data_IF_883894604151
#
_entry.id   IF_883894604151
#
_cell.length_a   1.000
_cell.length_b   1.000
_cell.length_c   1.000
_cell.angle_alpha   90.00
_cell.angle_beta   90.00
_cell.angle_gamma   90.00
#
_symmetry.space_group_name_H-M   'P 1'
#
loop_
_entity.id
_entity.type
_entity.pdbx_description
1 polymer ?
#
# COMPACT_ATOMS: atom_id res chain seq x y z
N UNK A 1 -14.22 -10.27 -8.30
CA UNK A 1 -12.97 -10.57 -7.21
C UNK A 1 -11.91 -11.27 -7.54
N UNK A 2 -10.75 -10.59 -7.66
CA UNK A 2 -9.80 -11.32 -8.06
C UNK A 2 -9.13 -12.49 -7.21
N UNK A 3 -8.91 -13.48 -8.02
CA UNK A 3 -8.61 -14.79 -6.91
C UNK A 3 -7.36 -15.14 -6.90
N UNK A 4 -6.29 -13.95 -8.01
CA UNK A 4 -4.83 -14.36 -7.97
C UNK A 4 -4.36 -13.56 -6.83
N UNK A 5 -4.92 -11.99 -6.46
CA UNK A 5 -4.81 -11.35 -5.43
C UNK A 5 -4.98 -11.77 -3.85
N UNK A 6 -6.20 -12.97 -3.64
CA UNK A 6 -6.77 -13.76 -2.45
C UNK A 6 -5.25 -14.15 -1.96
N UNK A 7 -5.23 -14.76 -3.18
CA UNK A 7 -3.80 -16.25 -2.94
C UNK A 7 -2.64 -15.39 -2.22
N UNK A 8 -2.51 -14.14 -2.94
CA UNK A 8 -0.72 -13.55 -2.38
C UNK A 8 -1.13 -13.19 -1.61
N UNK A 9 -2.61 -12.58 -0.73
CA UNK A 9 -2.65 -11.68 0.34
C UNK A 9 -2.87 -13.19 1.42
N UNK A 10 -3.58 -14.41 0.91
CA UNK A 10 -3.43 -15.46 2.16
C UNK A 10 -1.69 -16.06 2.54
N UNK A 11 -0.64 -15.83 1.21
CA UNK A 11 0.89 -15.56 1.76
C UNK A 11 1.37 -14.86 3.01
N UNK A 12 1.26 -13.47 2.20
CA UNK A 12 1.66 -12.63 3.32
C UNK A 12 0.57 -13.00 4.55
N UNK A 13 -0.05 -13.39 4.97
CA UNK A 13 -0.25 -14.33 6.55
C UNK A 13 0.49 -15.17 6.96
N UNK A 14 1.21 -15.74 5.91
CA UNK A 14 2.14 -17.36 6.62
C UNK A 14 3.89 -16.50 6.23
N UNK A 15 3.79 -15.12 5.77
CA UNK A 15 5.10 -14.81 6.43
C UNK A 15 5.76 -14.12 7.01
N UNK A 16 6.77 -14.60 7.76
CA UNK A 16 7.00 -14.43 9.44
C UNK A 16 7.69 -12.97 9.62
N UNK A 17 8.50 -12.65 8.11
CA UNK A 17 9.04 -11.00 8.42
C UNK A 17 7.95 -9.80 8.37
N UNK A 18 6.95 -10.18 7.75
CA UNK A 18 5.63 -9.56 7.69
C UNK A 18 4.89 -9.28 8.60
N UNK A 19 4.62 -8.12 8.87
CA UNK A 19 3.44 -7.88 10.28
C UNK A 19 2.76 -7.24 9.45
N UNK A 20 0.99 -7.70 9.74
CA UNK A 20 0.33 -7.13 8.93
C UNK A 20 -0.89 -6.75 9.57
N UNK A 21 -1.55 -5.29 9.44
CA UNK A 21 -2.22 -5.34 10.60
C UNK A 21 -3.79 -5.65 10.21
N UNK A 22 -4.98 -6.30 10.90
CA UNK A 22 -5.95 -6.61 10.87
C UNK A 22 -6.76 -5.48 9.41
N UNK A 23 -7.36 -6.11 8.88
CA UNK A 23 -8.20 -5.29 8.44
C UNK A 23 -9.51 -4.71 8.59
N UNK A 24 -10.12 -3.68 8.08
CA UNK A 24 -10.84 -3.15 8.35
C UNK A 24 -12.58 -3.13 7.67
N UNK A 25 -13.47 -2.60 8.62
CA UNK A 25 -15.05 -3.30 7.95
C UNK A 25 -15.42 -2.53 6.69
N UNK A 26 -16.11 -2.40 6.11
CA UNK A 26 -17.20 -2.02 4.86
C UNK A 26 -17.31 -0.53 5.69
N UNK A 27 -17.83 -0.62 6.32
CA UNK A 27 -18.25 0.86 7.21
C UNK A 27 -17.12 2.20 7.09
N UNK A 28 -15.98 1.27 7.20
CA UNK A 28 -14.00 1.96 7.12
C UNK A 28 -14.29 2.81 5.83
N UNK A 29 -14.29 2.01 4.26
CA UNK A 29 -13.68 2.10 3.59
C UNK A 29 -14.62 3.14 3.16
N UNK A 30 -15.83 2.63 3.21
CA UNK A 30 -16.98 3.45 2.61
C UNK A 30 -16.98 4.99 2.87
N UNK A 31 -17.15 5.46 4.43
CA UNK A 31 -16.27 6.57 4.87
C UNK A 31 -15.17 7.11 4.41
N UNK A 32 -14.38 6.80 4.17
CA UNK A 32 -13.14 7.08 3.57
C UNK A 32 -13.39 7.58 2.10
N UNK A 33 -13.94 6.89 1.34
CA UNK A 33 -14.33 7.30 0.04
C UNK A 33 -15.41 8.75 0.21
N UNK A 34 -15.90 8.61 0.90
CA UNK A 34 -17.05 9.81 1.26
C UNK A 34 -16.20 10.82 1.15
N UNK A 35 -15.30 11.00 2.32
CA UNK A 35 -14.39 12.07 2.89
C UNK A 35 -13.62 12.44 1.71
N UNK A 36 -13.09 11.89 0.93
CA UNK A 36 -12.29 12.06 0.17
C UNK A 36 -13.44 12.20 -1.31
N UNK A 37 -14.07 12.13 -1.61
CA UNK A 37 -14.71 12.12 -2.73
C UNK A 37 -14.19 11.12 -4.04
N UNK A 38 -14.05 10.12 -3.23
CA UNK A 38 -12.96 8.89 -4.44
C UNK A 38 -13.60 7.65 -4.48
N UNK A 39 -13.94 6.63 -5.28
CA UNK A 39 -13.96 5.07 -4.90
C UNK A 39 -12.98 4.90 -4.94
N UNK A 40 -13.06 3.42 -4.15
CA UNK A 40 -11.84 2.70 -4.01
C UNK A 40 -12.13 1.55 -4.97
N UNK A 41 -10.90 1.07 -5.82
CA UNK A 41 -10.96 0.13 -6.38
C UNK A 41 -11.37 -1.42 -5.82
N UNK A 42 -12.20 -2.18 -6.44
CA UNK A 42 -12.42 -3.67 -6.07
C UNK A 42 -11.39 -4.34 -5.18
N UNK A 43 -9.92 -4.08 -5.84
CA UNK A 43 -8.93 -5.09 -5.64
C UNK A 43 -8.16 -3.74 -4.51
N UNK A 44 -8.24 -2.76 -4.31
CA UNK A 44 -8.15 -2.06 -2.91
C UNK A 44 -8.86 -2.45 -1.86
N UNK A 45 -10.06 -2.26 -1.91
CA UNK A 45 -11.43 -3.14 -0.88
C UNK A 45 -10.92 -4.31 -0.76
N UNK A 46 -10.60 -5.00 -1.61
CA UNK A 46 -10.21 -6.70 -0.98
C UNK A 46 -9.01 -6.82 -0.27
N UNK A 47 -7.84 -5.97 -0.59
CA UNK A 47 -6.98 -5.60 0.28
C UNK A 47 -7.20 -4.66 1.59
N UNK A 48 -7.92 -3.80 1.70
CA UNK A 48 -8.17 -3.40 3.32
C UNK A 48 -9.16 -4.26 3.93
N UNK A 49 -9.96 -4.61 3.62
CA UNK A 49 -10.68 -5.78 4.10
C UNK A 49 -10.08 -6.59 4.86
N UNK A 50 -8.38 -7.29 4.39
CA UNK A 50 -8.09 -8.54 4.23
C UNK A 50 -6.97 -7.64 5.56
N UNK A 51 -6.57 -6.83 4.78
CA UNK A 51 -5.29 -6.21 6.26
C UNK A 51 -5.20 -4.55 5.71
N UNK A 52 -5.11 -4.29 6.65
CA UNK A 52 -4.97 -2.34 6.89
C UNK A 52 -3.87 -1.61 7.07
N UNK A 53 -3.15 -1.54 6.11
CA UNK A 53 -1.87 -1.59 6.13
C UNK A 53 -0.59 -2.91 6.94
N UNK A 54 0.51 -2.60 7.10
CA UNK A 54 1.36 -3.01 8.11
C UNK A 54 3.24 -3.28 7.48
N UNK A 55 3.63 -3.66 7.61
CA UNK A 55 5.01 -4.21 7.24
C UNK A 55 5.70 -5.10 6.16
N UNK A 56 5.99 -5.33 5.24
CA UNK A 56 6.74 -6.14 4.35
C UNK A 56 7.93 -6.22 4.55
N UNK A 57 8.95 -6.48 5.58
CA UNK A 57 10.11 -6.23 6.08
C UNK A 57 10.62 -5.30 5.12
N UNK A 58 10.47 -4.11 6.05
CA UNK A 58 11.32 -2.85 5.94
C UNK A 58 10.27 -1.89 4.80
N UNK A 59 9.88 -2.47 3.76
CA UNK A 59 8.30 -2.19 3.35
C UNK A 59 7.06 -1.66 4.25
N UNK A 60 6.53 -0.14 4.20
CA UNK A 60 5.45 0.42 5.11
C UNK A 60 4.27 0.42 4.29
N UNK A 61 3.15 -0.70 4.48
CA UNK A 61 2.30 -0.39 3.87
C UNK A 61 0.99 0.55 4.36
N UNK A 62 0.54 1.92 3.37
CA UNK A 62 -0.74 2.48 4.40
C UNK A 62 -1.91 1.51 4.64
N UNK A 63 -2.40 2.19 5.45
CA UNK A 63 -3.62 1.95 5.99
C UNK A 63 -4.82 2.98 6.25
N UNK A 64 -6.26 3.00 6.58
CA UNK A 64 -6.87 3.53 6.93
C UNK A 64 -7.13 3.86 8.29
N UNK A 65 -6.87 5.40 8.98
CA UNK A 65 -7.09 5.79 10.23
C UNK A 65 -8.21 5.98 10.45
N UNK A 66 -9.18 5.35 11.39
CA UNK A 66 -9.82 5.91 12.16
C UNK A 66 -9.91 6.80 13.37
N UNK A 67 -10.25 8.31 13.52
CA UNK A 67 -9.76 8.73 14.48
C UNK A 67 -10.17 8.32 15.95
N UNK A 68 -11.11 7.36 16.15
CA UNK A 68 -11.07 6.83 17.33
C UNK A 68 -10.47 5.24 17.52
N UNK A 69 -9.96 5.39 16.83
CA UNK A 69 -9.40 3.52 16.83
C UNK A 69 -8.36 3.07 17.81
N UNK A 70 -8.47 2.68 19.04
CA UNK A 70 -7.37 2.74 20.35
C UNK A 70 -6.16 2.37 19.49
N UNK A 71 -6.03 1.59 18.48
CA UNK A 71 -4.60 1.06 18.10
C UNK A 71 -3.67 2.45 17.48
N UNK A 72 -3.34 2.96 17.49
CA UNK A 72 -2.20 4.23 16.99
C UNK A 72 -1.11 3.18 16.32
N UNK A 73 -1.12 2.32 16.30
CA UNK A 73 0.19 1.27 15.68
C UNK A 73 0.54 1.51 13.92
N UNK A 74 -0.46 2.29 13.40
CA UNK A 74 -0.53 2.48 11.81
C UNK A 74 1.15 3.92 11.82
N UNK A 75 2.01 3.68 11.19
CA UNK A 75 3.30 4.56 10.75
C UNK A 75 3.44 5.18 9.80
N UNK A 76 2.27 4.62 8.69
CA UNK A 76 1.68 5.08 7.43
C UNK A 76 0.54 5.35 6.80
N UNK A 77 -0.13 5.98 6.94
CA UNK A 77 -1.89 6.26 6.67
C UNK A 77 -1.97 6.83 4.97
N UNK A 78 -2.76 5.90 4.31
CA UNK A 78 -3.51 6.25 2.79
C UNK A 78 -4.42 7.53 3.49
N UNK A 79 -3.47 8.35 2.12
CA UNK A 79 -4.17 9.48 2.26
C UNK A 79 -3.53 10.68 0.77
N UNK A 80 -4.61 11.64 0.43
CA UNK A 80 -4.29 12.38 -1.03
C UNK A 80 -2.63 12.86 -0.78
N UNK A 81 -1.93 12.94 -1.48
CA UNK A 81 -0.59 12.84 -1.31
C UNK A 81 -0.34 14.99 -0.94
N UNK A 82 -1.64 15.77 -1.64
CA UNK A 82 -1.85 16.84 -1.35
C UNK A 82 -1.75 17.30 0.42
N UNK A 83 -2.35 16.47 0.74
CA UNK A 83 -2.59 16.63 1.96
C UNK A 83 -1.00 16.35 3.13
N UNK A 84 0.00 16.24 3.02
CA UNK A 84 0.64 15.23 3.41
C UNK A 84 2.37 16.04 3.32
N UNK A 85 3.13 15.82 3.60
CA UNK A 85 4.48 17.16 3.92
C UNK A 85 5.09 16.54 2.45
N UNK A 86 4.51 15.46 1.57
CA UNK A 86 4.98 15.10 0.65
C UNK A 86 4.83 15.80 -0.39
N UNK A 87 3.66 15.89 -0.07
CA UNK A 87 2.99 17.18 -1.67
C UNK A 87 3.94 17.97 -2.92
N UNK A 88 5.38 17.91 -2.46
CA UNK A 88 6.30 19.11 -3.50
C UNK A 88 6.97 17.80 -4.31
N UNK A 89 7.11 16.37 -4.07
CA UNK A 89 7.45 15.26 -4.63
C UNK A 89 6.96 15.29 -5.73
N UNK A 90 6.29 15.38 -6.41
CA UNK A 90 5.51 15.64 -7.89
C UNK A 90 4.36 16.60 -7.82
N UNK A 91 4.26 16.67 -8.95
CA UNK A 91 3.10 17.49 -9.78
C UNK A 91 1.55 16.78 -9.74
N UNK A 92 2.06 15.23 -9.84
CA UNK A 92 0.62 14.63 -9.73
C UNK A 92 -0.40 14.60 -8.40
N UNK A 93 -0.87 15.49 -7.85
CA UNK A 93 -1.56 15.72 -7.04
C UNK A 93 -3.11 14.49 -6.76
N UNK A 94 -3.61 14.05 -7.77
CA UNK A 94 -4.49 12.74 -7.59
C UNK A 94 -4.10 11.66 -6.90
N UNK A 95 -2.47 11.27 -6.69
CA UNK A 95 -2.11 10.45 -5.90
C UNK A 95 -2.30 10.05 -4.49
N UNK A 96 -2.35 9.18 -4.20
CA UNK A 96 -2.41 8.51 -2.80
C UNK A 96 -1.25 7.27 -2.38
N UNK A 97 -0.79 7.99 -0.90
CA UNK A 97 0.47 7.63 -0.50
C UNK A 97 0.02 5.88 -0.24
N UNK A 98 0.55 5.44 -0.95
CA UNK A 98 0.26 3.53 -0.78
C UNK A 98 1.04 2.67 -0.05
N UNK A 99 2.64 3.44 -0.16
CA UNK A 99 3.72 2.47 0.85
C UNK A 99 5.12 3.54 0.69
N UNK A 100 5.85 2.87 1.58
CA UNK A 100 7.15 3.36 1.64
C UNK A 100 7.81 2.63 2.16
N UNK A 101 9.34 2.83 1.66
CA UNK A 101 10.62 1.82 2.07
C UNK A 101 11.08 2.84 3.27
N UNK A 102 11.69 1.73 3.92
CA UNK A 102 12.49 2.47 5.38
C UNK A 102 13.33 3.53 4.48
N UNK A 103 14.36 3.24 3.56
CA UNK A 103 15.23 3.93 2.47
C UNK A 103 15.11 4.91 1.90
N UNK A 104 13.57 5.54 1.70
CA UNK A 104 12.95 7.23 1.10
C UNK A 104 12.23 6.71 -0.21
N UNK A 105 12.01 5.44 -0.99
CA UNK A 105 11.33 5.28 -1.42
C UNK A 105 10.03 4.97 -1.74
N UNK A 106 9.30 5.37 -2.01
CA UNK A 106 7.54 5.77 -2.04
C UNK A 106 6.76 5.40 -2.99
N UNK A 107 5.44 5.08 -2.83
CA UNK A 107 4.54 3.99 -3.52
C UNK A 107 3.46 4.46 -3.73
N UNK A 108 2.57 5.33 -4.53
CA UNK A 108 1.62 6.22 -4.35
C UNK A 108 0.73 5.62 -5.54
N UNK A 109 -0.56 5.69 -5.19
CA UNK A 109 -1.80 4.81 -6.06
C UNK A 109 -2.75 5.88 -6.67
N UNK A 110 -3.15 5.70 -7.90
CA UNK A 110 -3.76 6.67 -8.30
C UNK A 110 -5.30 5.82 -8.19
N UNK A 111 -6.38 5.94 -7.61
CA UNK A 111 -7.53 4.96 -7.18
C UNK A 111 -8.25 4.93 -8.57
N UNK A 112 -8.58 5.51 -9.76
CA UNK A 112 -9.18 5.55 -10.50
C UNK A 112 -8.84 4.54 -11.63
N UNK A 113 -7.91 4.67 -11.86
CA UNK A 113 -7.08 3.50 -12.49
C UNK A 113 -6.25 2.68 -11.72
N UNK A 114 -6.11 2.51 -10.63
CA UNK A 114 -5.57 1.60 -9.71
C UNK A 114 -3.71 1.18 -10.12
N UNK A 115 -3.15 2.02 -11.14
CA UNK A 115 -1.84 2.55 -11.76
C UNK A 115 -1.07 2.71 -10.42
N UNK A 116 0.22 1.99 -9.92
CA UNK A 116 0.92 2.20 -8.74
C UNK A 116 2.40 2.98 -9.45
N UNK A 117 2.65 4.28 -9.00
CA UNK A 117 3.47 4.80 -9.23
C UNK A 117 4.97 5.08 -7.97
N UNK A 118 6.42 4.49 -8.52
CA UNK A 118 7.25 4.53 -7.89
C UNK A 118 7.85 6.05 -7.92
N UNK A 119 8.29 6.76 -6.78
CA UNK A 119 9.11 7.88 -7.02
C UNK A 119 10.25 7.15 -5.84
N UNK A 120 11.57 7.19 -6.68
CA UNK A 120 12.83 7.17 -6.10
C UNK A 120 13.37 8.08 -6.20
N UNK A 121 13.48 8.09 -4.68
CA UNK A 121 14.20 9.12 -3.48
C UNK A 121 15.39 9.46 -4.34
N UNK A 122 16.36 8.04 -4.78
CA UNK A 122 17.54 8.59 -5.01
C UNK A 122 18.11 9.38 -6.53
N UNK A 123 16.79 9.39 -7.17
CA UNK A 123 17.49 10.20 -8.61
C UNK A 123 15.60 11.03 -8.77
N UNK A 124 15.04 11.10 -7.54
CA UNK A 124 14.30 11.89 -7.60
C UNK A 124 13.05 12.22 -8.77
N UNK A 125 12.59 10.71 -9.42
CA UNK A 125 11.95 10.57 -10.30
C UNK A 125 11.00 9.78 -10.38
N UNK A 126 9.83 9.80 -10.45
CA UNK A 126 8.17 9.18 -10.18
C UNK A 126 8.09 8.48 -11.51
N UNK A 127 8.37 6.96 -11.83
CA UNK A 127 7.42 6.03 -12.75
C UNK A 127 5.76 5.49 -12.76
N UNK A 128 5.53 5.29 -13.48
CA UNK A 128 4.53 3.95 -13.84
C UNK A 128 5.03 3.12 -13.80
N UNK A 129 5.19 1.95 -12.38
CA UNK A 129 5.66 0.77 -12.41
C UNK A 129 4.51 -0.31 -12.88
N UNK A 130 3.11 -0.43 -11.19
CA UNK A 130 2.53 -1.67 -12.33
C UNK A 130 0.84 -0.70 -12.02
N UNK A 131 0.45 -1.81 -13.10
CA UNK A 131 -1.04 -1.26 -13.89
C UNK A 131 -2.11 -1.71 -12.58
N UNK A 132 -2.01 -2.62 -11.44
CA UNK A 132 -3.12 -2.86 -10.64
C UNK A 132 -1.86 -3.24 -9.09
N UNK A 133 -3.09 -3.36 -8.61
CA UNK A 133 -2.39 -3.99 -7.17
C UNK A 133 -1.89 -5.09 -6.80
N UNK A 134 -2.48 -6.14 -7.90
CA UNK A 134 -1.92 -7.55 -8.06
C UNK A 134 -0.47 -7.86 -8.34
N UNK A 135 0.10 -7.00 -9.40
CA UNK A 135 0.99 -6.91 -10.29
C UNK A 135 2.03 -6.72 -8.98
N UNK A 136 1.61 -5.53 -7.93
CA UNK A 136 2.38 -4.98 -7.07
C UNK A 136 2.78 -5.81 -5.96
N UNK A 137 1.79 -6.49 -5.49
CA UNK A 137 2.04 -7.64 -4.39
C UNK A 137 2.28 -9.03 -5.03
N UNK A 138 2.67 -8.87 -6.14
CA UNK A 138 3.23 -10.24 -7.65
C UNK A 138 4.56 -9.95 -6.37
N UNK A 139 5.22 -8.73 -6.75
CA UNK A 139 6.74 -8.16 -7.36
C UNK A 139 7.08 -8.48 -5.83
N UNK A 140 6.87 -7.83 -5.21
CA UNK A 140 7.00 -7.75 -3.13
C UNK A 140 7.10 -8.90 -2.78
N UNK A 141 6.09 -9.96 -3.02
CA UNK A 141 6.27 -11.46 -2.67
C UNK A 141 7.86 -11.99 -3.04
N UNK A 142 8.05 -12.06 -4.17
CA UNK A 142 9.13 -12.65 -5.24
C UNK A 142 10.42 -11.54 -4.53
N UNK A 143 10.12 -10.75 -4.04
CA UNK A 143 11.32 -10.13 -3.37
C UNK A 143 11.78 -10.60 -2.04
N UNK A 144 10.71 -10.98 -1.61
CA UNK A 144 10.65 -11.25 -0.31
C UNK A 144 11.19 -12.96 -0.49
N UNK A 145 10.71 -13.55 -1.68
CA UNK A 145 11.69 -14.90 -1.57
C UNK A 145 13.07 -15.11 -1.65
N UNK A 146 13.10 -14.12 -2.66
CA UNK A 146 14.56 -13.71 -3.50
C UNK A 146 15.79 -13.47 -2.47
N UNK A 147 15.29 -12.49 -1.12
CA UNK A 147 15.77 -12.52 0.06
C UNK A 147 16.65 -13.32 0.88
N UNK A 148 15.58 -14.60 0.75
CA UNK A 148 15.74 -15.73 1.38
C UNK A 148 17.07 -16.54 1.26
N UNK A 149 16.89 -16.48 -0.67
CA UNK A 149 18.27 -17.22 -1.28
C UNK A 149 19.56 -16.56 -1.03
N UNK A 150 19.76 -15.56 -0.93
CA UNK A 150 20.74 -14.79 -1.34
C UNK A 150 21.40 -14.59 -0.13
N UNK A 151 20.95 -14.89 1.39
CA UNK A 151 21.34 -15.55 2.70
C UNK A 151 22.53 -16.72 2.94
N UNK A 152 22.59 -17.64 1.54
CA UNK A 152 23.20 -18.85 1.34
C UNK A 152 24.25 -19.06 0.49
N UNK A 153 24.55 -17.97 0.18
CA UNK A 153 25.83 -18.04 -1.09
C UNK A 153 27.21 -17.24 -0.57
#
# INVERSE_FOLDING_TARGET
MNIELKEQLDLLSLCKECTMNKGVEESVICFFEQKYGTEFPDDLRVYLQRFNGGDMDGLELAGLYRENHPDKRFKLLLEPLELTELAETTFQKDLFLFAMESYGDMYFIHLPSEVIYLWDHENDLLSEEWGKIADFFETQLENLEGNVNNLFF
#
